data_IF_061338335636
#
_entry.id   IF_061338335636
#
_cell.length_a   1.000
_cell.length_b   1.000
_cell.length_c   1.000
_cell.angle_alpha   90.00
_cell.angle_beta   90.00
_cell.angle_gamma   90.00
#
_symmetry.space_group_name_H-M   'P 1'
#
loop_
_entity.id
_entity.type
_entity.pdbx_description
1 polymer ?
#
# COMPACT_ATOMS: atom_id res chain seq x y z
N UNK A 1 -21.81 5.75 -11.39
CA UNK A 1 -21.13 5.17 -10.31
C UNK A 1 -20.39 5.69 -9.46
N UNK A 2 -21.23 5.70 -7.97
CA UNK A 2 -20.73 5.98 -6.77
C UNK A 2 -18.85 5.66 -6.92
N UNK A 3 -18.37 6.66 -6.72
CA UNK A 3 -16.91 6.47 -6.21
C UNK A 3 -16.68 5.30 -4.66
N UNK A 4 -15.72 4.82 -4.95
CA UNK A 4 -15.77 3.20 -3.76
C UNK A 4 -15.40 4.18 -2.86
N UNK A 5 -16.16 3.76 -1.99
CA UNK A 5 -15.38 4.83 -0.24
C UNK A 5 -13.73 4.58 -0.15
N UNK A 6 -13.22 3.25 -0.39
CA UNK A 6 -11.76 3.23 -0.27
C UNK A 6 -11.73 2.67 -2.31
N UNK A 7 -10.21 2.86 -2.25
CA UNK A 7 -9.50 2.47 -3.56
C UNK A 7 -8.48 1.54 -3.22
N UNK A 8 -9.04 -0.02 -2.86
CA UNK A 8 -8.06 -0.97 -2.68
C UNK A 8 -7.53 -1.14 -4.19
N UNK A 9 -6.26 -1.17 -4.38
CA UNK A 9 -5.71 -1.85 -5.25
C UNK A 9 -5.29 -3.25 -5.62
N UNK A 10 -5.37 -4.23 -4.11
CA UNK A 10 -4.92 -5.62 -3.96
C UNK A 10 -3.45 -5.85 -4.40
N UNK A 11 -2.34 -4.89 -4.97
CA UNK A 11 -1.22 -5.40 -4.86
C UNK A 11 0.05 -5.58 -3.41
N UNK A 12 -0.25 -4.76 -2.62
CA UNK A 12 0.21 -4.57 -1.23
C UNK A 12 -1.00 -3.66 -0.51
N UNK A 13 -1.07 -4.52 1.16
CA UNK A 13 -2.15 -3.97 1.96
C UNK A 13 -1.09 -2.39 2.42
N UNK A 14 0.07 -2.42 2.57
CA UNK A 14 0.27 -1.08 2.71
C UNK A 14 0.02 0.10 1.44
N UNK A 15 0.58 -0.10 0.75
CA UNK A 15 -0.19 0.65 -0.17
C UNK A 15 -1.65 1.12 -0.34
N UNK A 16 -2.83 0.21 -0.09
CA UNK A 16 -3.64 0.07 -0.22
C UNK A 16 -4.07 1.55 1.08
N UNK A 17 -3.05 1.14 2.07
CA UNK A 17 -3.21 2.09 3.68
C UNK A 17 -2.54 3.70 2.82
N UNK A 18 -1.52 3.77 2.54
CA UNK A 18 -1.01 5.01 1.49
C UNK A 18 -2.16 5.50 0.80
N UNK A 19 -2.52 5.38 0.06
CA UNK A 19 -3.41 5.30 -0.70
C UNK A 19 -5.03 5.78 -0.28
N UNK A 20 -5.17 5.89 0.95
CA UNK A 20 -6.89 5.72 1.51
C UNK A 20 -6.53 8.05 2.09
N UNK A 21 -5.56 8.37 2.13
CA UNK A 21 -4.78 10.02 1.20
C UNK A 21 -4.99 10.43 0.35
N UNK A 22 -4.94 9.19 -0.96
CA UNK A 22 -4.69 9.77 -2.21
C UNK A 22 -5.85 9.37 -3.04
N UNK A 23 -5.55 9.88 -4.59
CA UNK A 23 -6.76 9.36 -5.24
C UNK A 23 -7.11 9.75 -6.63
N UNK A 24 -7.63 9.91 -7.84
CA UNK A 24 -7.69 10.30 -9.08
C UNK A 24 -8.51 11.69 -8.91
N UNK A 25 -7.46 12.58 -9.22
CA UNK A 25 -8.19 14.20 -9.11
C UNK A 25 -8.33 14.72 -8.09
N UNK A 26 -9.35 15.34 -7.66
CA UNK A 26 -9.52 16.21 -6.19
C UNK A 26 -10.16 15.25 -5.24
N UNK A 27 -9.77 13.90 -5.02
CA UNK A 27 -10.04 12.98 -3.63
C UNK A 27 -9.24 13.70 -2.35
N UNK A 28 -10.04 13.78 -1.22
CA UNK A 28 -9.51 14.18 -0.19
C UNK A 28 -9.36 12.94 0.74
N UNK A 29 -9.00 13.04 2.05
CA UNK A 29 -8.16 12.07 2.69
C UNK A 29 -9.84 11.20 3.18
N UNK A 30 -9.82 9.83 3.37
CA UNK A 30 -10.88 9.03 3.46
C UNK A 30 -10.48 8.40 4.99
N UNK A 31 -9.31 8.56 5.55
CA UNK A 31 -9.59 8.02 6.86
C UNK A 31 -9.36 9.58 7.45
N UNK A 32 -10.41 9.64 7.80
CA UNK A 32 -10.94 11.36 8.72
C UNK A 32 -10.87 11.01 10.25
N UNK A 33 -11.67 10.01 10.54
CA UNK A 33 -11.37 9.80 11.80
C UNK A 33 -11.38 7.88 12.10
N UNK A 34 -11.22 7.59 13.58
CA UNK A 34 -11.33 6.20 14.14
C UNK A 34 -12.36 5.23 13.46
N UNK A 35 -13.79 5.80 13.09
CA UNK A 35 -14.81 5.53 12.62
C UNK A 35 -14.62 4.91 11.10
N UNK A 36 -13.90 5.88 10.15
CA UNK A 36 -13.44 5.52 8.86
C UNK A 36 -12.30 4.76 9.11
N UNK A 37 -11.22 4.77 9.82
CA UNK A 37 -10.14 3.63 9.81
C UNK A 37 -10.98 2.72 9.85
N UNK A 38 -12.26 1.99 11.08
CA UNK A 38 -12.68 0.94 11.51
C UNK A 38 -13.14 0.52 10.33
N UNK A 39 -14.22 1.39 9.13
CA UNK A 39 -14.23 0.71 7.86
C UNK A 39 -13.56 0.37 6.88
N UNK A 40 -12.48 0.80 6.72
CA UNK A 40 -11.32 0.58 6.34
C UNK A 40 -10.39 -0.80 6.10
N UNK A 41 -10.32 -0.77 7.64
CA UNK A 41 -9.96 -2.44 7.93
C UNK A 41 -11.04 -3.72 7.81
N UNK A 42 -12.28 -3.04 7.80
CA UNK A 42 -13.54 -4.31 7.34
C UNK A 42 -13.46 -4.54 6.05
N UNK A 43 -13.13 -3.15 4.69
CA UNK A 43 -12.95 -3.10 3.48
C UNK A 43 -11.96 -4.14 3.18
N UNK A 44 -10.78 -3.68 4.11
CA UNK A 44 -9.59 -4.74 3.27
C UNK A 44 -9.13 -5.52 4.20
N UNK A 45 -10.16 -6.19 4.75
CA UNK A 45 -10.55 -7.90 5.20
C UNK A 45 -9.36 -7.89 6.33
N UNK A 46 -8.78 -6.89 7.32
CA UNK A 46 -7.48 -7.00 8.67
C UNK A 46 -8.81 -6.85 9.44
N UNK A 47 -8.00 -7.64 10.56
CA UNK A 47 -8.58 -7.24 12.22
C UNK A 47 -8.53 -6.07 12.71
N UNK A 48 -9.56 -5.15 12.65
CA UNK A 48 -9.69 -4.23 13.39
C UNK A 48 -9.17 -3.93 14.42
N UNK A 49 -8.33 -3.05 14.40
CA UNK A 49 -7.79 -2.46 16.56
C UNK A 49 -8.03 -1.37 16.39
N UNK A 50 -9.22 -0.44 16.05
CA UNK A 50 -9.73 0.77 16.05
C UNK A 50 -10.02 1.08 17.37
N UNK A 51 -10.39 0.25 17.92
CA UNK A 51 -11.05 0.40 19.80
C UNK A 51 -9.63 0.46 20.37
N UNK A 52 -8.65 -0.02 20.14
CA UNK A 52 -7.51 0.04 21.05
C UNK A 52 -6.17 1.32 20.68
N UNK A 53 -6.25 1.47 19.50
CA UNK A 53 -5.51 2.26 18.69
C UNK A 53 -5.97 3.85 19.12
N UNK A 54 -4.94 4.67 18.96
CA UNK A 54 -5.11 6.42 19.06
C UNK A 54 -4.75 6.33 17.47
N UNK A 55 -5.96 7.21 17.41
CA UNK A 55 -6.21 7.65 15.58
C UNK A 55 -4.98 8.51 15.18
N UNK A 56 -4.40 9.17 16.25
CA UNK A 56 -3.56 10.03 15.95
C UNK A 56 -2.11 9.31 15.53
N UNK A 57 -2.04 7.93 15.92
CA UNK A 57 -1.35 6.95 15.51
C UNK A 57 -1.03 6.65 14.26
N UNK A 58 -2.48 6.23 14.10
CA UNK A 58 -2.74 5.58 12.47
C UNK A 58 -2.53 6.43 11.32
N UNK A 59 -3.12 7.84 12.04
CA UNK A 59 -2.38 9.02 10.63
C UNK A 59 -0.84 9.59 10.82
N UNK A 60 -0.26 9.13 12.31
CA UNK A 60 1.63 9.22 11.86
C UNK A 60 2.01 8.57 11.20
N UNK A 61 1.60 6.87 11.49
CA UNK A 61 1.89 5.74 10.59
C UNK A 61 1.93 5.69 9.38
N UNK A 62 0.73 6.00 8.73
CA UNK A 62 0.21 6.41 6.95
C UNK A 62 1.37 7.63 6.24
N UNK A 63 1.58 8.64 7.16
CA UNK A 63 2.03 9.69 6.60
C UNK A 63 4.00 9.10 6.62
N UNK A 64 4.29 8.11 7.88
CA UNK A 64 5.04 7.64 7.33
C UNK A 64 5.70 6.51 6.32
N UNK A 65 4.44 6.16 5.96
CA UNK A 65 4.39 4.58 4.73
C UNK A 65 4.47 5.28 3.88
N UNK A 66 3.48 6.74 3.91
CA UNK A 66 4.02 7.83 2.49
C UNK A 66 4.90 8.39 2.27
N UNK A 67 6.20 8.66 2.89
CA UNK A 67 7.34 9.37 2.36
C UNK A 67 7.87 7.77 2.41
N UNK A 68 8.10 6.58 2.78
CA UNK A 68 8.51 5.47 2.48
C UNK A 68 8.56 5.29 0.48
N UNK A 69 6.64 5.14 0.62
CA UNK A 69 5.98 4.81 -1.22
C UNK A 69 7.17 6.32 -1.62
N UNK A 70 6.88 7.74 -1.26
CA UNK A 70 7.71 8.52 -1.97
C UNK A 70 9.41 8.06 -2.58
N UNK A 71 9.72 8.01 -1.07
CA UNK A 71 11.22 7.53 -1.54
C UNK A 71 11.69 6.40 -2.59
N UNK A 72 10.76 5.74 -2.18
CA UNK A 72 10.85 4.18 -3.10
C UNK A 72 10.71 4.09 -4.43
N UNK A 73 9.50 5.17 -4.97
CA UNK A 73 8.85 5.56 -6.11
C UNK A 73 9.96 6.09 -6.93
N UNK A 74 10.73 7.33 -6.45
CA UNK A 74 11.55 7.56 -7.14
C UNK A 74 13.62 7.21 -6.45
N UNK A 75 13.13 5.79 -6.41
CA UNK A 75 14.91 5.43 -6.45
C UNK A 75 15.61 5.47 -5.15
N UNK A 76 15.19 6.36 -4.30
CA UNK A 76 15.48 6.91 -3.22
C UNK A 76 15.96 5.54 -2.06
N UNK A 77 16.80 5.60 -0.75
CA UNK A 77 16.64 5.21 -0.06
C UNK A 77 15.63 5.17 0.70
N UNK A 78 15.04 4.30 2.00
CA UNK A 78 13.90 3.87 2.70
C UNK A 78 13.90 5.28 3.99
N UNK A 79 13.65 6.11 4.18
CA UNK A 79 13.66 6.89 5.37
C UNK A 79 13.63 6.07 6.60
N UNK A 80 14.98 6.44 7.50
CA UNK A 80 15.08 5.41 8.59
C UNK A 80 13.86 5.58 9.60
N UNK A 81 13.32 6.83 9.57
CA UNK A 81 12.18 6.80 10.37
C UNK A 81 11.09 6.22 10.07
N UNK A 82 11.02 5.78 9.06
CA UNK A 82 9.46 5.04 8.38
C UNK A 82 10.32 3.35 8.74
N UNK A 83 11.35 3.05 8.67
CA UNK A 83 11.86 1.58 9.22
C UNK A 83 11.44 1.47 10.41
N UNK A 84 12.00 1.76 11.51
CA UNK A 84 11.60 2.21 12.96
C UNK A 84 10.58 2.35 13.26
N UNK A 85 9.15 2.64 12.95
CA UNK A 85 7.86 2.67 12.76
C UNK A 85 7.27 1.12 12.52
N UNK A 86 7.75 0.61 11.29
CA UNK A 86 7.57 -0.67 10.73
C UNK A 86 7.67 -1.72 11.80
N UNK A 87 9.82 -1.63 12.24
CA UNK A 87 9.87 -2.68 13.37
C UNK A 87 8.94 -2.65 14.45
N UNK A 88 8.67 -1.32 15.21
CA UNK A 88 8.33 -1.13 16.39
C UNK A 88 6.57 -1.78 16.47
N UNK A 89 6.28 -1.84 14.99
CA UNK A 89 4.72 -2.47 14.80
C UNK A 89 4.74 -4.23 14.69
N UNK A 90 6.12 -4.58 13.97
CA UNK A 90 6.40 -5.54 13.75
C UNK A 90 6.76 -6.28 14.78
N UNK A 91 7.40 -5.51 16.45
CA UNK A 91 7.93 -6.18 17.47
C UNK A 91 6.88 -6.23 18.46
N UNK A 92 5.43 -5.51 18.09
CA UNK A 92 4.50 -6.26 19.04
C UNK A 92 3.69 -7.76 18.59
N UNK A 93 4.02 -7.89 17.39
CA UNK A 93 3.41 -9.55 16.92
C UNK A 93 4.29 -10.21 17.47
N UNK A 94 3.25 -11.04 18.27
CA UNK A 94 3.56 -12.28 18.57
C UNK A 94 3.57 -13.77 17.89
N UNK A 95 4.96 -14.50 17.53
CA UNK A 95 4.13 -15.73 16.39
C UNK A 95 5.89 -16.33 16.82
N UNK A 96 5.89 -17.37 15.46
CA UNK A 96 7.00 -18.33 15.17
C UNK A 96 7.19 -18.37 14.03
N UNK A 97 8.58 -18.48 13.64
CA UNK A 97 9.50 -19.01 12.32
C UNK A 97 9.18 -20.02 12.46
N UNK A 98 8.48 -20.30 10.38
CA UNK A 98 8.16 -21.73 9.83
C UNK A 98 9.11 -21.34 8.97
N UNK A 99 9.36 -23.21 8.86
CA UNK A 99 10.04 -23.68 7.31
C UNK A 99 9.02 -24.07 6.43
N UNK A 100 8.82 -23.03 5.14
CA UNK A 100 7.30 -22.96 4.31
C UNK A 100 7.78 -23.60 2.76
N UNK A 101 7.42 -24.41 1.88
CA UNK A 101 7.62 -24.35 1.14
C UNK A 101 6.63 -23.54 0.00
N UNK A 102 7.23 -22.75 -1.25
CA UNK A 102 6.32 -21.61 -1.56
C UNK A 102 7.03 -21.66 -3.03
N UNK A 103 6.02 -22.23 -4.44
CA UNK A 103 7.10 -22.39 -5.57
C UNK A 103 7.96 -23.17 -6.11
N UNK A 104 8.37 -23.64 -5.01
CA UNK A 104 9.19 -25.19 -5.55
C UNK A 104 10.21 -24.57 -4.22
N UNK A 105 10.27 -23.60 -3.82
CA UNK A 105 11.73 -23.01 -2.98
C UNK A 105 11.38 -23.02 -1.74
N UNK A 106 12.03 -23.44 -0.85
CA UNK A 106 12.11 -23.24 0.84
C UNK A 106 12.09 -22.00 1.05
N UNK A 107 11.23 -21.32 2.00
CA UNK A 107 12.04 -19.96 2.71
C UNK A 107 11.35 -19.91 4.43
N UNK A 108 12.01 -19.42 4.91
CA UNK A 108 11.50 -19.21 6.65
C UNK A 108 10.39 -17.96 6.30
N UNK A 109 9.30 -18.62 6.91
CA UNK A 109 8.22 -17.22 7.16
C UNK A 109 7.85 -17.53 8.33
N UNK A 110 7.21 -15.94 9.29
CA UNK A 110 6.80 -15.51 9.98
C UNK A 110 5.55 -16.16 10.50
N UNK A 111 5.00 -16.59 11.11
CA UNK A 111 3.83 -17.31 11.48
C UNK A 111 3.63 -16.97 12.37
N UNK A 112 2.33 -15.45 12.58
CA UNK A 112 1.76 -15.26 13.75
C UNK A 112 0.78 -15.89 14.61
N UNK A 113 1.14 -16.19 16.09
CA UNK A 113 0.01 -16.80 17.04
C UNK A 113 -1.61 -16.41 16.88
N UNK A 114 -2.14 -15.01 17.18
CA UNK A 114 -3.30 -14.88 16.15
C UNK A 114 -3.15 -14.01 15.18
N UNK A 115 -4.62 -13.35 14.64
CA UNK A 115 -4.54 -12.75 13.32
C UNK A 115 -4.01 -11.10 13.97
N UNK A 116 -3.09 -10.87 12.72
CA UNK A 116 -2.34 -9.70 13.13
C UNK A 116 -3.75 -8.19 13.38
N UNK A 117 -3.20 -7.08 14.29
CA UNK A 117 -3.81 -6.28 14.42
C UNK A 117 -3.62 -5.48 13.33
N UNK A 118 -4.70 -4.36 12.74
CA UNK A 118 -4.25 -4.31 11.03
C UNK A 118 -3.57 -3.08 10.99
N UNK A 119 -2.94 -2.28 12.07
CA UNK A 119 -1.44 -1.98 11.81
C UNK A 119 -0.04 -2.94 11.55
N UNK A 120 0.04 -4.31 12.47
CA UNK A 120 0.41 -4.78 12.54
C UNK A 120 0.99 -5.62 11.29
N UNK A 121 -0.63 -5.72 10.93
CA UNK A 121 -0.01 -6.27 9.03
C UNK A 121 -0.21 -5.34 8.20
N UNK A 122 -0.59 -4.45 8.36
CA UNK A 122 -0.06 -3.17 7.42
C UNK A 122 1.49 -3.22 7.55
N UNK A 123 2.44 -2.93 8.57
CA UNK A 123 3.73 -3.08 8.90
C UNK A 123 4.39 -4.28 8.29
N UNK A 124 3.76 -5.43 8.24
CA UNK A 124 4.21 -6.80 7.84
C UNK A 124 3.73 -6.43 6.48
N UNK A 125 3.39 -6.13 5.76
CA UNK A 125 2.83 -6.19 3.95
C UNK A 125 3.99 -4.91 3.89
N UNK A 126 4.56 -4.31 4.48
CA UNK A 126 5.71 -2.58 3.82
C UNK A 126 6.69 -3.53 4.77
N UNK A 127 7.43 -4.79 5.21
CA UNK A 127 8.01 -5.06 5.27
C UNK A 127 9.08 -6.23 4.30
N UNK A 128 7.76 -7.66 3.87
CA UNK A 128 7.89 -7.87 2.62
C UNK A 128 7.90 -7.52 1.40
N UNK A 129 7.24 -6.35 1.29
CA UNK A 129 7.71 -5.22 0.00
C UNK A 129 9.22 -5.07 0.15
N UNK A 130 9.76 -4.59 1.22
CA UNK A 130 10.78 -3.99 1.48
C UNK A 130 12.21 -4.90 1.39
N UNK A 131 11.70 -6.56 1.59
CA UNK A 131 12.36 -7.53 1.86
C UNK A 131 12.85 -8.13 0.23
N UNK A 132 12.07 -7.85 -0.95
CA UNK A 132 11.49 -8.56 -1.83
C UNK A 132 12.57 -7.79 -3.04
N UNK A 133 13.66 -8.17 -3.07
CA UNK A 133 14.80 -7.38 -4.60
C UNK A 133 14.13 -7.28 -5.79
N UNK A 134 12.66 -7.78 -6.46
CA UNK A 134 12.50 -7.14 -7.54
C UNK A 134 11.19 -6.27 -7.08
N UNK A 135 10.26 -6.66 -6.51
CA UNK A 135 9.52 -5.05 -5.84
C UNK A 135 9.86 -4.18 -6.08
N UNK A 136 8.88 -3.27 -6.89
CA UNK A 136 9.20 -2.36 -6.45
C UNK A 136 8.08 -1.09 -6.85
N UNK A 137 7.88 0.04 -6.22
CA UNK A 137 6.76 0.92 -5.80
C UNK A 137 7.03 1.87 -7.06
N UNK A 138 6.01 2.12 -7.63
CA UNK A 138 5.52 3.35 -8.79
C UNK A 138 4.12 4.18 -8.25
N UNK A 139 4.31 5.53 -8.55
CA UNK A 139 3.36 6.41 -8.38
C UNK A 139 2.69 5.97 -10.02
N UNK A 140 1.36 6.60 -10.31
CA UNK A 140 0.76 6.25 -11.27
C UNK A 140 0.81 6.62 -12.38
N UNK A 141 1.44 6.72 -13.98
CA UNK A 141 1.20 7.76 -14.51
C UNK A 141 0.38 8.49 -15.29
N UNK A 142 -0.94 8.26 -14.41
CA UNK A 142 -2.54 8.68 -15.02
C UNK A 142 -2.44 10.19 -14.60
N UNK A 143 -3.16 11.11 -15.59
CA UNK A 143 -3.40 12.75 -15.37
C UNK A 143 -4.04 12.86 -13.53
N UNK A 144 -3.73 13.86 -13.07
CA UNK A 144 -4.40 13.61 -11.98
C UNK A 144 -4.28 12.43 -10.60
N UNK A 145 -3.84 11.47 -10.77
CA UNK A 145 -3.60 10.05 -10.12
C UNK A 145 -2.33 10.42 -9.12
N UNK A 146 -2.43 10.33 -7.93
CA UNK A 146 -1.91 10.14 -7.04
C UNK A 146 -1.42 9.01 -6.25
N UNK A 147 -1.67 8.27 -6.53
CA UNK A 147 -1.90 6.65 -6.38
C UNK A 147 -0.69 6.08 -6.38
N UNK A 148 -0.36 4.91 -5.47
CA UNK A 148 0.87 4.05 -5.75
C UNK A 148 0.60 2.70 -5.97
N UNK A 149 1.25 2.03 -6.47
CA UNK A 149 1.12 0.49 -6.64
C UNK A 149 2.49 -0.09 -6.73
N UNK A 150 2.58 -1.47 -6.56
CA UNK A 150 3.63 -2.25 -6.72
C UNK A 150 3.71 -3.15 -8.01
N UNK A 151 4.96 -2.76 -8.39
CA UNK A 151 5.15 -3.50 -9.78
C UNK A 151 6.21 -5.06 -9.27
N UNK A 152 5.62 -6.35 -9.52
CA UNK A 152 6.85 -7.16 -9.13
C UNK A 152 7.23 -7.92 -10.60
N UNK A 153 8.12 -9.52 -10.03
CA UNK A 153 8.48 -9.79 -11.09
C UNK A 153 7.25 -10.32 -12.17
N UNK A 154 6.18 -10.78 -11.76
CA UNK A 154 4.84 -11.34 -12.64
C UNK A 154 4.97 -9.58 -13.64
N UNK A 155 5.05 -8.80 -13.12
CA UNK A 155 5.00 -7.65 -14.40
C UNK A 155 6.26 -7.28 -15.09
N UNK A 156 7.41 -7.73 -15.09
CA UNK A 156 8.67 -7.33 -15.47
C UNK A 156 8.77 -7.91 -16.59
N UNK A 157 7.80 -7.95 -17.22
CA UNK A 157 8.12 -7.82 -19.21
C UNK A 157 7.53 -6.63 -19.81
N UNK A 158 5.77 -6.63 -18.66
CA UNK A 158 5.29 -5.06 -19.36
C UNK A 158 5.11 -3.77 -18.77
N UNK A 159 6.44 -3.19 -18.14
CA UNK A 159 6.30 -2.00 -17.46
C UNK A 159 5.09 -1.89 -16.83
N UNK A 160 4.22 -2.21 -16.07
CA UNK A 160 3.13 -1.46 -15.66
C UNK A 160 2.97 -0.12 -14.92
N UNK A 161 2.31 0.95 -15.64
CA UNK A 161 2.82 2.41 -15.94
C UNK A 161 1.52 2.66 -14.70
N UNK A 162 0.39 2.76 -14.83
CA UNK A 162 -0.78 2.80 -14.06
C UNK A 162 -1.63 1.80 -12.64
N UNK A 163 -1.84 2.74 -11.96
CA UNK A 163 -2.46 2.02 -11.20
C UNK A 163 -3.58 1.22 -11.30
N UNK A 164 -4.38 1.36 -12.36
CA UNK A 164 -5.80 0.65 -13.31
C UNK A 164 -5.34 0.50 -14.46
N UNK A 165 -5.37 0.08 -15.25
CA UNK A 165 -4.93 0.01 -16.87
C UNK A 165 -6.77 0.68 -17.23
N UNK A 166 -7.82 0.22 -16.73
CA UNK A 166 -9.34 0.36 -17.39
C UNK A 166 -9.58 2.23 -17.03
N UNK A 167 -9.03 2.79 -16.02
CA UNK A 167 -8.91 4.04 -15.25
C UNK A 167 -8.36 5.15 -15.48
N UNK A 168 -6.88 4.80 -15.31
CA UNK A 168 -5.81 5.80 -15.67
C UNK A 168 -5.11 5.55 -17.33
N UNK A 169 -4.84 4.80 -17.50
CA UNK A 169 -4.65 3.96 -18.80
C UNK A 169 -5.57 4.39 -19.81
N UNK A 170 -6.47 4.39 -20.42
CA UNK A 170 -7.46 5.13 -21.19
C UNK A 170 -7.33 6.44 -21.06
N UNK A 171 -7.89 7.07 -19.80
CA UNK A 171 -7.93 8.37 -19.22
C UNK A 171 -6.43 8.97 -20.13
N UNK A 172 -5.67 8.89 -19.63
CA UNK A 172 -4.29 9.60 -20.28
C UNK A 172 -4.50 8.97 -21.75
N UNK A 173 -4.99 8.02 -22.56
CA UNK A 173 -4.94 8.07 -23.77
C UNK A 173 -5.68 8.91 -24.58
N UNK A 174 -6.96 8.85 -24.16
CA UNK A 174 -8.14 10.02 -24.40
C UNK A 174 -7.15 11.76 -24.29
N UNK A 175 -6.84 11.86 -23.23
CA UNK A 175 -6.20 13.26 -23.28
C UNK A 175 -5.15 13.33 -24.15
N UNK A 176 -3.94 12.72 -24.38
CA UNK A 176 -3.00 12.49 -25.39
C UNK A 176 -3.47 13.20 -26.84
N UNK A 177 -4.33 12.09 -27.56
CA UNK A 177 -5.47 12.29 -28.50
C UNK A 177 -6.10 13.24 -28.59
N UNK A 178 -6.51 14.12 -27.60
CA UNK A 178 -7.05 15.57 -27.57
C UNK A 178 -6.00 16.70 -28.07
N UNK A 179 -5.02 16.47 -27.13
CA UNK A 179 -3.47 17.25 -26.86
C UNK A 179 -2.99 17.27 -28.62
N UNK A 180 -3.02 15.62 -29.40
CA UNK A 180 -2.28 16.00 -30.89
C UNK A 180 -3.46 16.51 -31.58
N UNK A 181 -4.64 16.91 -31.70
CA UNK A 181 -5.74 17.51 -32.56
C UNK A 181 -5.71 19.00 -32.32
N UNK A 182 -4.93 19.74 -31.59
CA UNK A 182 -4.68 21.12 -31.12
C UNK A 182 -3.30 21.38 -31.93
#
# INVERSE_FOLDING_TARGET
MADPEFILLGDAVWLDFVNTGRGRGRSGDRLTDAAAYHRWTKASRLRSDADTVDYSEVRRFRSRLLRLAEALAAGLPAPAASITMINRLLHEAQGRQQLVRESGTWRVAFSPDATLPALSAVAHSAAIALADPVARVRQCAGSGCTLYFSHGAADAGQGRRWCAEAECGRAGWVERRRGALR
#
